data_IF_789851467130
#
_entry.id   IF_789851467130
#
_cell.length_a   1.000
_cell.length_b   1.000
_cell.length_c   1.000
_cell.angle_alpha   90.00
_cell.angle_beta   90.00
_cell.angle_gamma   90.00
#
_symmetry.space_group_name_H-M   'P 1'
#
loop_
_entity.id
_entity.type
_entity.pdbx_description
1 polymer ?
#
# COMPACT_ATOMS: atom_id res chain seq x y z
N UNK A 1 49.12 -14.68 1.49
CA UNK A 1 48.25 -15.08 0.21
C UNK A 1 47.25 -13.70 0.28
N UNK A 2 47.29 -13.22 -1.34
CA UNK A 2 46.03 -12.17 -1.61
C UNK A 2 45.16 -12.80 -1.80
N UNK A 3 44.39 -12.71 -1.01
CA UNK A 3 43.25 -13.01 -1.61
C UNK A 3 42.32 -12.46 -2.67
N UNK A 4 42.29 -13.17 -4.21
CA UNK A 4 41.95 -12.46 -5.35
C UNK A 4 40.14 -12.67 -5.02
N UNK A 5 39.72 -12.00 -5.03
CA UNK A 5 38.34 -11.64 -5.24
C UNK A 5 38.03 -12.86 -6.02
N UNK A 6 36.65 -13.48 -6.31
CA UNK A 6 36.42 -14.27 -7.09
C UNK A 6 36.29 -13.17 -7.94
N UNK A 7 36.38 -13.57 -9.74
CA UNK A 7 36.64 -12.76 -10.99
C UNK A 7 35.04 -13.53 -11.28
N UNK A 8 33.93 -12.67 -10.59
CA UNK A 8 32.94 -13.31 -11.68
C UNK A 8 32.65 -12.83 -12.75
N UNK A 9 31.26 -13.16 -13.74
CA UNK A 9 31.08 -12.40 -14.75
C UNK A 9 30.24 -11.27 -14.42
N UNK A 10 30.35 -10.31 -15.00
CA UNK A 10 29.60 -9.21 -15.23
C UNK A 10 28.18 -8.86 -15.62
N UNK A 11 27.97 -9.79 -17.04
CA UNK A 11 26.80 -9.92 -17.08
C UNK A 11 26.22 -10.99 -16.20
N UNK A 12 26.29 -11.65 -15.59
CA UNK A 12 25.07 -12.89 -14.69
C UNK A 12 24.74 -11.32 -13.62
N UNK A 13 25.56 -10.96 -13.04
CA UNK A 13 25.70 -10.42 -12.12
C UNK A 13 24.01 -8.74 -12.15
N UNK A 14 24.82 -8.54 -14.08
CA UNK A 14 23.47 -7.72 -14.29
C UNK A 14 22.16 -8.47 -14.57
N UNK A 15 22.28 -10.00 -15.14
CA UNK A 15 20.49 -10.37 -14.78
C UNK A 15 20.35 -10.88 -13.85
N UNK A 16 20.89 -10.91 -12.70
CA UNK A 16 20.08 -10.92 -11.34
C UNK A 16 19.93 -10.14 -10.53
N UNK A 17 20.40 -8.75 -10.76
CA UNK A 17 19.79 -7.49 -10.54
C UNK A 17 18.32 -7.33 -10.99
N UNK A 18 18.50 -6.95 -12.86
CA UNK A 18 17.47 -6.76 -13.09
C UNK A 18 16.27 -7.83 -13.10
N UNK A 19 16.74 -9.68 -12.61
CA UNK A 19 15.38 -10.09 -12.66
C UNK A 19 15.01 -10.33 -11.56
N UNK A 20 15.40 -9.39 -10.51
CA UNK A 20 15.02 -9.18 -9.14
C UNK A 20 14.22 -7.85 -8.87
N UNK A 21 15.00 -7.02 -9.79
CA UNK A 21 13.91 -6.18 -9.70
C UNK A 21 12.41 -5.99 -10.47
N UNK A 22 12.55 -6.73 -11.37
CA UNK A 22 11.59 -7.15 -12.86
C UNK A 22 10.83 -7.69 -11.44
N UNK A 23 10.78 -9.10 -10.60
CA UNK A 23 10.23 -9.97 -9.65
C UNK A 23 9.23 -8.71 -8.42
N UNK A 24 10.58 -7.97 -8.59
CA UNK A 24 9.50 -6.78 -6.89
C UNK A 24 8.21 -5.86 -8.05
N UNK A 25 8.64 -5.72 -9.17
CA UNK A 25 7.49 -4.61 -10.04
C UNK A 25 6.57 -6.06 -10.53
N UNK A 26 6.74 -7.11 -10.76
CA UNK A 26 5.84 -7.87 -10.68
C UNK A 26 4.60 -8.13 -9.73
N UNK A 27 5.28 -8.37 -8.71
CA UNK A 27 4.73 -8.26 -6.78
C UNK A 27 3.73 -7.46 -6.76
N UNK A 28 3.83 -5.97 -7.72
CA UNK A 28 3.09 -4.59 -7.73
C UNK A 28 1.92 -4.87 -8.20
N UNK A 29 1.61 -6.22 -9.27
CA UNK A 29 0.19 -6.39 -9.88
C UNK A 29 -0.48 -7.31 -9.02
N UNK A 30 -0.26 -7.44 -8.17
CA UNK A 30 -0.96 -9.03 -7.26
C UNK A 30 -2.48 -8.30 -7.08
N UNK A 31 -3.22 -7.37 -6.86
CA UNK A 31 -4.36 -6.82 -6.53
C UNK A 31 -5.53 -7.06 -8.16
N UNK A 32 -4.26 -7.21 -9.27
CA UNK A 32 -5.05 -7.40 -10.32
C UNK A 32 -5.19 -8.99 -11.02
N UNK A 33 -4.50 -9.95 -10.10
CA UNK A 33 -4.36 -11.40 -10.18
C UNK A 33 -5.39 -11.83 -9.99
N UNK A 34 -5.95 -12.29 -10.88
CA UNK A 34 -7.64 -13.06 -10.44
C UNK A 34 -7.87 -14.71 -11.64
N UNK A 35 -7.85 -15.70 -10.82
CA UNK A 35 -8.37 -16.79 -11.68
C UNK A 35 -9.24 -17.36 -11.25
N UNK A 36 -10.01 -17.82 -11.77
CA UNK A 36 -11.50 -17.95 -11.51
C UNK A 36 -11.63 -19.46 -11.42
N UNK A 37 -10.78 -20.46 -12.05
CA UNK A 37 -10.88 -21.35 -11.62
C UNK A 37 -10.20 -22.55 -10.49
N UNK A 38 -9.98 -21.48 -9.12
CA UNK A 38 -9.31 -21.43 -8.07
C UNK A 38 -10.59 -21.60 -6.84
N UNK A 39 -10.67 -22.18 -6.20
CA UNK A 39 -11.37 -22.65 -5.03
C UNK A 39 -11.89 -21.41 -4.88
N UNK A 40 -10.85 -20.63 -4.21
CA UNK A 40 -10.84 -19.10 -3.93
C UNK A 40 -10.37 -17.94 -4.61
N UNK A 41 -11.29 -17.79 -5.47
CA UNK A 41 -10.49 -16.66 -6.83
C UNK A 41 -9.83 -15.45 -6.61
N UNK A 42 -10.30 -14.65 -5.04
CA UNK A 42 -10.04 -13.55 -4.75
C UNK A 42 -8.45 -13.73 -4.23
N UNK A 43 -8.44 -14.69 -3.28
CA UNK A 43 -7.06 -15.17 -2.43
C UNK A 43 -6.36 -16.04 -2.88
N UNK A 44 -6.56 -17.28 -3.71
CA UNK A 44 -5.79 -18.39 -4.28
C UNK A 44 -4.75 -17.43 -4.79
N UNK A 45 -5.07 -17.50 -5.88
CA UNK A 45 -4.49 -16.75 -7.75
C UNK A 45 -3.12 -15.83 -6.69
N UNK A 46 -3.40 -14.73 -5.93
CA UNK A 46 -3.20 -13.79 -5.25
C UNK A 46 -1.50 -14.51 -4.44
N UNK A 47 -2.03 -15.26 -3.66
CA UNK A 47 -1.31 -15.98 -2.49
C UNK A 47 -0.06 -16.85 -3.25
N UNK A 48 -0.94 -17.34 -4.45
CA UNK A 48 0.24 -18.49 -5.15
C UNK A 48 0.93 -17.35 -5.70
N UNK A 49 0.73 -16.51 -6.74
CA UNK A 49 1.55 -15.57 -7.46
C UNK A 49 2.62 -14.47 -6.83
N UNK A 50 2.29 -14.25 -5.48
CA UNK A 50 2.95 -13.68 -4.49
C UNK A 50 4.48 -14.30 -3.83
N UNK A 51 3.89 -15.48 -3.54
CA UNK A 51 4.37 -16.34 -3.08
C UNK A 51 5.70 -17.07 -3.94
N UNK A 52 5.47 -17.08 -5.23
CA UNK A 52 6.29 -17.95 -6.04
C UNK A 52 7.21 -16.86 -6.38
N UNK A 53 7.02 -15.51 -6.79
CA UNK A 53 7.75 -14.57 -7.41
C UNK A 53 8.76 -14.22 -6.15
N UNK A 54 8.14 -13.91 -4.94
CA UNK A 54 9.07 -13.85 -3.43
C UNK A 54 10.34 -14.81 -3.55
N UNK A 55 9.91 -16.29 -3.62
CA UNK A 55 10.75 -17.75 -3.51
C UNK A 55 11.89 -17.37 -4.56
N UNK A 56 11.26 -16.90 -6.20
CA UNK A 56 12.38 -16.44 -7.08
C UNK A 56 12.94 -15.91 -7.02
N UNK A 57 12.88 -14.52 -6.39
CA UNK A 57 13.24 -13.04 -5.91
C UNK A 57 14.14 -13.41 -5.21
N UNK A 58 14.08 -14.18 -4.18
CA UNK A 58 14.85 -14.62 -3.33
C UNK A 58 15.98 -15.74 -3.71
N UNK A 59 15.39 -16.70 -4.75
CA UNK A 59 16.92 -17.91 -5.02
C UNK A 59 17.67 -16.82 -5.69
N UNK A 60 17.22 -15.73 -6.34
CA UNK A 60 18.48 -15.11 -7.48
C UNK A 60 19.10 -13.96 -6.19
N UNK A 61 17.92 -13.40 -5.23
CA UNK A 61 19.02 -12.77 -4.76
C UNK A 61 20.26 -13.35 -3.85
N UNK A 62 19.82 -15.01 -3.34
CA UNK A 62 21.16 -15.66 -2.64
C UNK A 62 21.93 -16.02 -3.65
N UNK A 63 22.19 -16.43 -4.87
CA UNK A 63 23.22 -16.03 -5.83
C UNK A 63 23.64 -15.07 -5.84
N UNK A 64 23.11 -13.49 -6.14
CA UNK A 64 23.49 -12.62 -6.03
C UNK A 64 24.30 -11.88 -4.87
N UNK A 65 24.19 -12.53 -3.23
CA UNK A 65 24.76 -12.18 -2.17
C UNK A 65 25.46 -12.74 -2.00
N UNK A 66 26.02 -14.26 -2.72
CA UNK A 66 27.09 -14.80 -2.46
C UNK A 66 27.95 -14.55 -3.30
N UNK A 67 28.00 -13.68 -4.75
CA UNK A 67 28.60 -13.23 -5.84
C UNK A 67 28.94 -11.94 -5.38
N UNK A 68 28.18 -11.20 -4.82
CA UNK A 68 28.82 -9.89 -4.56
C UNK A 68 28.53 -9.34 -3.10
N UNK A 69 30.05 -9.17 -1.88
CA UNK A 69 29.55 -8.68 -1.11
C UNK A 69 28.62 -7.81 -0.88
N UNK A 70 28.91 -6.81 -1.13
CA UNK A 70 28.02 -5.34 -1.34
C UNK A 70 26.12 -5.91 -1.18
N UNK A 71 25.72 -6.68 -1.74
CA UNK A 71 24.51 -7.40 -1.39
C UNK A 71 23.85 -8.46 -0.26
N UNK A 72 25.05 -8.37 0.30
CA UNK A 72 24.99 -9.43 1.73
C UNK A 72 23.87 -9.14 2.75
N UNK A 73 23.48 -9.73 3.73
CA UNK A 73 22.68 -9.34 4.65
C UNK A 73 23.90 -8.33 5.74
N UNK A 74 23.19 -7.25 6.14
CA UNK A 74 24.17 -6.30 7.06
C UNK A 74 23.26 -6.33 8.08
N UNK A 75 23.78 -6.24 9.99
CA UNK A 75 22.79 -5.78 10.51
C UNK A 75 21.88 -4.47 10.19
N UNK A 76 20.36 -4.94 10.31
CA UNK A 76 19.27 -4.25 10.75
C UNK A 76 18.37 -4.35 11.64
N UNK A 77 17.95 -3.14 12.19
CA UNK A 77 16.98 -3.20 13.31
C UNK A 77 15.55 -3.45 12.50
N UNK A 78 14.88 -2.94 11.71
CA UNK A 78 14.15 -3.53 10.91
C UNK A 78 14.02 -5.18 10.65
N UNK A 79 14.87 -5.36 10.10
CA UNK A 79 15.06 -7.12 10.29
C UNK A 79 15.14 -8.07 11.52
N UNK A 80 15.57 -7.36 12.17
CA UNK A 80 15.43 -7.79 13.79
C UNK A 80 13.84 -7.97 14.35
N UNK A 81 13.60 -6.71 14.27
CA UNK A 81 12.15 -6.00 14.31
C UNK A 81 10.91 -7.55 13.80
N UNK A 82 11.10 -7.37 12.65
CA UNK A 82 10.19 -8.29 11.82
C UNK A 82 10.55 -9.72 12.25
N UNK A 83 11.65 -10.11 12.79
CA UNK A 83 12.22 -11.51 13.14
C UNK A 83 11.90 -12.18 14.22
N UNK A 84 12.05 -10.93 15.42
CA UNK A 84 10.55 -10.91 16.77
C UNK A 84 9.45 -10.99 16.53
N UNK A 85 8.59 -10.03 15.46
CA UNK A 85 7.00 -10.70 15.01
C UNK A 85 6.89 -11.89 14.41
N UNK A 86 8.24 -12.62 13.83
CA UNK A 86 7.56 -14.15 13.05
C UNK A 86 7.86 -14.76 14.54
N UNK A 87 8.69 -14.31 15.19
CA UNK A 87 8.89 -15.94 16.41
C UNK A 87 7.82 -15.50 17.62
N UNK A 88 7.18 -14.27 17.52
CA UNK A 88 6.27 -14.15 18.24
C UNK A 88 4.77 -15.09 17.40
N UNK A 89 5.20 -15.03 16.22
CA UNK A 89 3.85 -15.58 15.68
C UNK A 89 3.82 -17.14 15.44
N UNK A 90 5.30 -17.69 15.30
CA UNK A 90 6.02 -19.10 16.13
C UNK A 90 5.05 -19.24 17.00
N UNK A 91 5.31 -18.68 18.52
CA UNK A 91 5.14 -19.35 19.25
C UNK A 91 4.06 -19.32 19.35
N UNK A 92 2.96 -18.13 19.62
CA UNK A 92 1.54 -17.90 19.12
C UNK A 92 0.51 -19.47 18.81
N UNK A 93 1.40 -19.02 17.41
CA UNK A 93 1.22 -20.79 16.66
C UNK A 93 1.30 -22.06 17.55
N UNK A 94 2.57 -22.32 17.78
CA UNK A 94 2.76 -23.60 18.57
C UNK A 94 1.96 -23.35 19.96
N UNK A 95 1.70 -22.44 21.15
CA UNK A 95 0.62 -22.28 21.32
C UNK A 95 -0.80 -22.61 21.56
N UNK A 96 -1.02 -22.44 20.33
CA UNK A 96 -2.58 -22.31 19.91
C UNK A 96 -3.23 -23.45 19.25
N UNK A 97 -4.51 -23.39 19.59
CA UNK A 97 -5.28 -24.67 19.36
C UNK A 97 -5.04 -25.60 18.43
N UNK A 98 -4.60 -24.81 17.06
CA UNK A 98 -4.05 -25.98 16.06
C UNK A 98 -3.08 -25.08 15.59
N UNK A 99 -2.01 -26.03 15.45
CA UNK A 99 -0.87 -24.73 14.97
C UNK A 99 -0.37 -25.58 13.07
N UNK A 100 -1.28 -26.92 13.22
CA UNK A 100 -1.34 -26.61 11.64
C UNK A 100 -2.18 -25.24 10.73
N UNK A 101 -3.78 -25.03 11.50
CA UNK A 101 -3.92 -24.01 10.91
C UNK A 101 -3.26 -22.37 11.40
N UNK A 102 -2.67 -22.65 12.23
CA UNK A 102 -2.02 -21.33 12.41
C UNK A 102 -1.00 -21.00 11.55
N UNK A 103 -0.20 -22.13 11.45
CA UNK A 103 1.25 -22.15 10.60
C UNK A 103 1.28 -21.89 8.87
N UNK A 104 -0.12 -22.53 8.01
CA UNK A 104 -0.66 -23.19 7.62
C UNK A 104 -1.71 -21.83 6.60
N UNK A 105 -2.56 -21.51 7.43
CA UNK A 105 -3.92 -21.00 7.60
C UNK A 105 -4.88 -22.06 6.47
N UNK A 106 -5.85 -21.66 5.97
CA UNK A 106 -6.82 -21.64 5.16
C UNK A 106 -6.89 -21.30 3.64
N UNK A 107 -7.77 -21.51 2.78
CA UNK A 107 -7.02 -21.59 1.60
C UNK A 107 -8.32 -19.92 1.15
N UNK A 108 -8.78 -19.96 2.13
CA UNK A 108 -9.92 -18.61 2.22
C UNK A 108 -9.16 -17.39 2.76
N UNK A 109 -8.37 -17.61 3.48
CA UNK A 109 -7.50 -16.17 3.99
C UNK A 109 -5.72 -16.41 3.59
N UNK A 110 -5.35 -17.72 3.62
CA UNK A 110 -3.63 -17.97 3.37
C UNK A 110 -3.14 -16.68 3.89
N UNK A 111 -3.36 -16.84 5.19
CA UNK A 111 -2.59 -15.52 6.00
C UNK A 111 -1.79 -15.94 7.47
N UNK A 112 -1.42 -17.04 7.14
CA UNK A 112 -0.79 -18.42 7.90
C UNK A 112 0.73 -17.36 8.80
N UNK A 113 1.50 -18.22 9.15
CA UNK A 113 2.99 -18.08 9.80
C UNK A 113 3.86 -17.94 8.52
N UNK A 114 3.32 -19.19 7.72
CA UNK A 114 3.69 -19.28 6.54
C UNK A 114 4.10 -18.21 5.58
N UNK A 115 3.12 -17.24 5.36
CA UNK A 115 2.72 -16.16 4.83
C UNK A 115 4.00 -15.11 5.02
N UNK A 116 3.53 -15.25 6.63
CA UNK A 116 4.52 -14.13 7.10
C UNK A 116 6.22 -13.89 6.99
N UNK A 117 6.59 -14.91 6.73
CA UNK A 117 7.22 -15.82 6.54
C UNK A 117 8.44 -15.17 5.17
N UNK A 118 6.88 -15.70 4.40
CA UNK A 118 7.40 -15.24 2.43
C UNK A 118 7.55 -13.09 2.31
N UNK A 119 6.59 -12.41 3.26
CA UNK A 119 6.80 -11.25 4.01
C UNK A 119 8.09 -10.64 4.37
N UNK A 120 8.37 -11.77 5.25
CA UNK A 120 9.46 -11.55 5.88
C UNK A 120 10.92 -11.46 4.82
N UNK A 121 11.00 -12.66 4.04
CA UNK A 121 12.09 -13.03 3.23
C UNK A 121 11.94 -12.05 2.16
N UNK A 122 11.00 -11.37 1.74
CA UNK A 122 10.70 -10.13 0.55
C UNK A 122 11.09 -8.87 1.33
N UNK A 123 11.11 -8.54 2.53
CA UNK A 123 11.67 -7.35 3.21
C UNK A 123 13.12 -7.65 3.12
N UNK A 124 13.75 -8.81 3.58
CA UNK A 124 15.28 -9.75 3.26
C UNK A 124 15.51 -8.63 2.20
N UNK A 125 14.85 -8.94 1.22
CA UNK A 125 15.51 -9.05 -0.97
C UNK A 125 15.43 -7.48 -0.91
N UNK A 126 14.62 -6.68 0.08
CA UNK A 126 13.82 -5.35 -0.40
C UNK A 126 15.13 -4.51 0.46
N UNK A 127 15.84 -4.39 1.50
CA UNK A 127 16.59 -3.91 2.07
C UNK A 127 18.14 -3.58 1.59
N UNK A 128 18.49 -5.14 1.41
CA UNK A 128 19.85 -5.14 0.46
C UNK A 128 19.96 -5.20 -0.98
N UNK A 129 18.55 -5.08 -2.09
CA UNK A 129 18.94 -4.77 -3.11
C UNK A 129 18.30 -3.56 -3.56
N UNK A 130 17.16 -2.84 -2.94
CA UNK A 130 16.43 -1.46 -3.09
C UNK A 130 17.58 -0.49 -2.56
N UNK A 131 18.43 0.41 -3.15
CA UNK A 131 19.26 1.19 -3.01
C UNK A 131 19.11 2.58 -3.63
N UNK A 132 18.61 3.27 -2.38
CA UNK A 132 18.18 4.88 -2.91
C UNK A 132 16.83 5.31 -3.37
N UNK A 133 17.04 6.89 -3.07
CA UNK A 133 15.39 7.21 -3.35
C UNK A 133 14.69 7.30 -4.61
N UNK A 134 15.68 6.57 -5.61
CA UNK A 134 15.42 6.72 -7.58
C UNK A 134 14.58 5.14 -7.26
N UNK A 135 15.15 3.95 -6.98
CA UNK A 135 14.62 2.74 -6.95
C UNK A 135 12.99 2.69 -6.55
N UNK A 136 13.08 3.42 -4.88
CA UNK A 136 11.92 3.56 -4.12
C UNK A 136 10.65 4.15 -4.69
N UNK A 137 11.28 5.42 -4.92
CA UNK A 137 10.14 6.02 -5.87
C UNK A 137 9.43 5.14 -7.45
N UNK A 138 10.82 4.82 -7.85
CA UNK A 138 10.06 3.89 -9.18
C UNK A 138 8.68 2.83 -8.34
N UNK A 139 9.23 1.90 -7.32
CA UNK A 139 8.93 0.94 -6.86
C UNK A 139 7.22 1.54 -6.10
N UNK A 140 7.21 2.92 -5.57
CA UNK A 140 6.34 3.65 -5.10
C UNK A 140 5.10 4.44 -6.29
N UNK A 141 5.90 5.14 -7.32
CA UNK A 141 4.92 5.41 -8.41
C UNK A 141 4.21 3.50 -8.93
N UNK A 142 4.95 3.05 -9.11
CA UNK A 142 4.12 1.59 -9.37
C UNK A 142 3.30 1.02 -9.08
N UNK A 143 3.03 1.08 -7.60
CA UNK A 143 1.97 1.02 -6.60
C UNK A 143 0.81 1.86 -6.92
N UNK A 144 0.98 3.14 -7.09
CA UNK A 144 -0.34 4.59 -7.74
C UNK A 144 -0.37 4.10 -8.68
N UNK A 145 0.19 3.10 -9.64
CA UNK A 145 -0.21 2.60 -10.83
C UNK A 145 -1.04 1.81 -10.91
N UNK A 146 -0.68 0.61 -9.98
CA UNK A 146 -1.47 -0.39 -9.75
C UNK A 146 -2.94 0.19 -9.19
N UNK A 147 -2.97 0.88 -8.06
CA UNK A 147 -3.69 1.82 -7.76
C UNK A 147 -4.44 2.33 -8.82
N UNK A 148 -4.27 3.49 -9.48
CA UNK A 148 -4.75 3.81 -10.77
C UNK A 148 -5.77 2.78 -11.63
N UNK A 149 -5.09 1.69 -11.64
CA UNK A 149 -5.38 0.44 -12.83
C UNK A 149 -7.21 -0.08 -11.83
N UNK A 150 -6.59 -0.16 -10.52
CA UNK A 150 -7.79 -0.57 -9.74
C UNK A 150 -8.89 0.14 -9.22
N UNK A 151 -8.53 1.24 -9.66
CA UNK A 151 -9.56 2.49 -9.57
C UNK A 151 -10.39 2.73 -10.43
N UNK A 152 -9.63 2.41 -11.87
CA UNK A 152 -10.63 2.22 -13.07
C UNK A 152 -11.29 1.32 -13.45
N UNK A 153 -11.22 0.04 -12.91
CA UNK A 153 -11.82 -1.22 -12.33
C UNK A 153 -13.30 -0.59 -11.86
N UNK A 154 -13.14 -0.09 -10.46
CA UNK A 154 -13.97 0.62 -9.90
C UNK A 154 -15.23 0.93 -10.83
N UNK A 155 -14.80 2.14 -11.70
CA UNK A 155 -15.43 3.37 -12.57
C UNK A 155 -15.99 1.99 -13.25
N UNK A 156 -15.19 1.28 -13.92
CA UNK A 156 -16.30 0.17 -14.93
C UNK A 156 -17.23 -0.65 -13.99
N UNK A 157 -17.26 -1.16 -12.79
CA UNK A 157 -17.91 -1.39 -12.64
C UNK A 157 -19.09 -1.01 -11.50
N UNK A 158 -19.08 0.38 -11.40
CA UNK A 158 -20.05 0.99 -11.17
C UNK A 158 -21.04 1.52 -12.26
N UNK A 159 -20.58 1.58 -13.46
CA UNK A 159 -20.88 1.88 -14.33
C UNK A 159 -21.64 0.92 -15.04
N UNK A 160 -21.45 -0.60 -14.89
CA UNK A 160 -22.40 -1.87 -14.92
C UNK A 160 -21.49 -2.37 -16.72
N UNK A 161 -19.94 -2.26 -16.52
CA UNK A 161 -19.38 -2.24 -17.49
C UNK A 161 -18.38 -3.62 -17.29
N UNK A 162 -18.67 -5.11 -17.65
CA UNK A 162 -18.29 -5.88 -17.69
C UNK A 162 -16.66 -5.78 -18.45
N UNK A 163 -15.67 -6.10 -17.65
CA UNK A 163 -14.81 -6.56 -18.38
C UNK A 163 -14.53 -8.10 -17.96
N UNK A 164 -14.21 -8.71 -19.40
CA UNK A 164 -14.10 -9.97 -19.54
C UNK A 164 -12.79 -10.75 -18.86
N UNK A 165 -12.25 -10.25 -18.25
CA UNK A 165 -10.72 -10.90 -17.52
C UNK A 165 -11.00 -11.05 -16.32
N UNK A 166 -11.96 -9.67 -15.59
CA UNK A 166 -11.98 -10.07 -14.39
C UNK A 166 -13.29 -10.12 -13.71
N UNK A 167 -14.22 -10.56 -14.70
CA UNK A 167 -16.00 -10.91 -14.30
C UNK A 167 -15.83 -10.18 -13.32
N UNK A 168 -15.94 -8.76 -13.05
CA UNK A 168 -16.37 -7.94 -11.73
C UNK A 168 -17.91 -8.47 -11.51
N UNK A 169 -18.26 -8.60 -10.10
CA UNK A 169 -19.34 -8.94 -9.67
C UNK A 169 -20.00 -7.45 -10.12
N UNK A 170 -21.63 -7.51 -10.54
CA UNK A 170 -22.42 -6.57 -11.50
C UNK A 170 -22.60 -5.19 -10.47
N UNK A 171 -23.44 -3.87 -10.93
CA UNK A 171 -23.10 -2.97 -10.08
C UNK A 171 -23.96 -3.67 -8.84
N UNK A 172 -22.93 -3.18 -7.57
CA UNK A 172 -23.02 -3.77 -6.75
C UNK A 172 -23.25 -2.50 -5.40
N UNK A 173 -23.92 -2.72 -4.80
CA UNK A 173 -24.25 -1.45 -3.44
C UNK A 173 -22.87 -1.20 -3.08
N UNK A 174 -22.05 -1.56 -2.87
CA UNK A 174 -20.46 -1.39 -2.26
C UNK A 174 -19.52 -2.62 -3.52
N UNK A 175 -18.56 -1.56 -3.35
CA UNK A 175 -17.97 -2.02 -4.23
C UNK A 175 -16.23 -2.93 -3.72
N UNK A 176 -16.30 -3.86 -4.99
CA UNK A 176 -15.30 -5.17 -4.48
C UNK A 176 -14.00 -5.25 -5.01
N UNK A 177 -14.44 -4.84 -6.75
CA UNK A 177 -13.91 -5.23 -7.60
C UNK A 177 -12.55 -6.53 -7.97
N UNK A 178 -11.59 -6.44 -8.18
CA UNK A 178 -10.77 -7.71 -7.84
C UNK A 178 -10.47 -8.13 -6.70
N UNK A 179 -10.50 -7.54 -6.06
CA UNK A 179 -10.04 -7.93 -4.31
C UNK A 179 -10.91 -8.49 -3.60
N UNK A 180 -12.64 -8.74 -4.34
CA UNK A 180 -13.47 -9.35 -3.68
C UNK A 180 -13.84 -8.89 -2.67
N UNK A 181 -13.79 -8.18 -1.88
CA UNK A 181 -13.98 -7.63 -0.87
C UNK A 181 -14.01 -6.02 -0.77
N UNK A 182 -15.19 -5.34 -0.55
CA UNK A 182 -15.12 -3.91 -0.14
C UNK A 182 -14.13 -3.24 0.93
N UNK A 183 -14.04 -3.93 1.96
CA UNK A 183 -13.03 -3.60 3.43
C UNK A 183 -11.42 -3.76 2.55
N UNK A 184 -11.43 -4.35 1.69
CA UNK A 184 -9.87 -4.91 1.44
C UNK A 184 -9.77 -4.06 0.23
N UNK A 185 -10.28 -3.39 -0.61
CA UNK A 185 -10.49 -2.42 -1.65
C UNK A 185 -9.95 -1.12 -0.56
N UNK A 186 -10.50 -1.08 -0.33
CA UNK A 186 -10.30 0.21 1.06
C UNK A 186 -9.06 0.77 1.68
N UNK A 187 -8.70 -0.18 2.49
CA UNK A 187 -7.91 -0.45 2.95
C UNK A 187 -6.95 -0.47 1.84
N UNK A 188 -6.34 -1.21 0.62
CA UNK A 188 -5.50 -0.76 -0.69
C UNK A 188 -5.70 0.56 -1.40
N UNK A 189 -6.53 1.04 -1.10
CA UNK A 189 -7.21 2.04 -1.77
C UNK A 189 -6.41 3.57 -0.45
N UNK A 190 -7.02 3.51 0.22
CA UNK A 190 -6.15 3.73 1.43
C UNK A 190 -4.45 4.26 1.01
N UNK A 191 -3.98 3.21 1.00
CA UNK A 191 -2.29 3.11 1.10
C UNK A 191 -1.69 3.74 0.00
N UNK A 192 -2.57 3.31 -0.99
CA UNK A 192 -2.53 4.10 -2.58
C UNK A 192 -2.85 5.76 -2.30
N UNK A 193 -3.68 6.09 -1.91
CA UNK A 193 -3.88 7.55 -1.74
C UNK A 193 -2.61 8.32 -1.12
N UNK A 194 -2.23 7.60 0.06
CA UNK A 194 -1.60 8.15 0.94
C UNK A 194 -0.05 8.05 0.66
N UNK A 195 0.38 6.91 -0.41
CA UNK A 195 1.41 7.00 -1.57
C UNK A 195 1.08 8.03 -2.50
N UNK A 196 0.24 8.21 -2.62
CA UNK A 196 0.21 9.61 -4.12
C UNK A 196 0.11 10.87 -3.77
N UNK A 197 -0.59 11.11 -2.90
CA UNK A 197 -0.32 12.17 -1.96
C UNK A 197 1.39 12.89 -1.12
N UNK A 198 1.95 11.78 -1.05
CA UNK A 198 3.26 11.33 -0.47
C UNK A 198 4.08 12.45 -1.45
N UNK A 199 4.13 11.39 -3.00
CA UNK A 199 5.07 11.84 -4.05
C UNK A 199 4.66 13.25 -4.61
N UNK A 200 3.06 13.69 -4.59
CA UNK A 200 2.67 14.44 -5.39
C UNK A 200 3.31 15.78 -4.00
N UNK A 201 3.50 15.83 -2.99
CA UNK A 201 4.01 16.58 -1.86
C UNK A 201 5.75 16.51 -1.87
N UNK A 202 5.95 15.28 -1.96
CA UNK A 202 7.54 15.86 -2.56
C UNK A 202 7.87 16.39 -3.92
N UNK A 203 7.03 16.30 -4.97
CA UNK A 203 7.61 17.37 -6.32
C UNK A 203 7.32 18.40 -6.12
N UNK A 204 5.98 18.83 -5.47
CA UNK A 204 5.62 19.96 -5.29
C UNK A 204 6.82 20.67 -4.31
N UNK A 205 7.72 19.78 -3.68
CA UNK A 205 8.76 20.98 -2.33
C UNK A 205 10.06 20.90 -2.74
N UNK A 206 10.18 19.80 -3.49
CA UNK A 206 11.89 19.26 -4.35
C UNK A 206 12.37 20.66 -4.83
N UNK A 207 12.02 21.57 -5.18
CA UNK A 207 12.78 22.52 -5.83
C UNK A 207 13.40 23.78 -4.84
N UNK A 208 12.45 23.67 -3.56
CA UNK A 208 12.21 24.48 -2.72
C UNK A 208 12.85 24.26 -1.48
N UNK A 209 13.66 22.69 -1.66
CA UNK A 209 14.62 21.69 -0.79
C UNK A 209 16.33 22.00 -1.00
N UNK A 210 15.96 21.91 -2.79
CA UNK A 210 17.83 22.12 -3.02
C UNK A 210 18.05 23.54 -3.08
N UNK A 211 17.35 24.48 -3.27
CA UNK A 211 17.63 26.27 -2.98
C UNK A 211 18.22 26.32 -1.50
N UNK A 212 17.34 25.59 -0.77
CA UNK A 212 17.61 25.99 0.52
C UNK A 212 19.15 24.84 1.33
N UNK A 213 19.52 24.03 0.51
CA UNK A 213 20.44 23.37 1.10
C UNK A 213 21.83 23.89 0.27
N UNK A 214 21.45 24.42 -1.00
CA UNK A 214 22.66 25.30 -1.64
C UNK A 214 22.65 26.24 -0.91
N UNK A 215 22.45 27.07 -0.12
CA UNK A 215 22.50 28.68 0.96
C UNK A 215 23.23 28.40 1.86
N UNK A 216 22.63 26.74 2.91
CA UNK A 216 23.57 26.54 3.57
C UNK A 216 25.07 26.27 3.42
N UNK A 217 25.51 26.31 2.62
CA UNK A 217 27.24 26.18 2.09
C UNK A 217 27.38 24.71 1.73
N UNK A 218 26.40 23.38 1.66
CA UNK A 218 26.35 21.97 1.23
C UNK A 218 26.08 21.65 -0.39
N UNK A 219 27.15 22.63 -1.11
CA UNK A 219 27.17 21.78 -2.30
C UNK A 219 27.29 20.54 -3.08
N UNK A 220 28.08 20.04 -1.98
CA UNK A 220 27.98 18.67 -2.15
C UNK A 220 26.86 17.95 -1.96
N UNK A 221 26.20 18.46 -0.49
CA UNK A 221 24.72 17.80 -0.46
C UNK A 221 23.60 17.69 -0.71
N UNK A 222 23.47 19.12 -2.01
CA UNK A 222 22.70 19.79 -2.48
C UNK A 222 22.56 18.48 -4.04
N UNK A 223 23.66 18.57 -4.89
CA UNK A 223 24.27 17.24 -5.72
C UNK A 223 23.64 15.91 -5.07
N UNK A 224 23.73 15.83 -3.73
CA UNK A 224 23.20 14.44 -3.84
C UNK A 224 21.52 14.17 -3.05
N UNK A 225 21.12 15.28 -2.72
CA UNK A 225 19.51 15.53 -2.98
C UNK A 225 19.41 15.83 -4.80
N UNK A 226 19.17 14.41 -5.73
CA UNK A 226 19.33 14.28 -6.83
C UNK A 226 18.51 14.58 -7.67
N UNK A 227 18.94 15.88 -8.47
CA UNK A 227 18.07 16.79 -9.20
C UNK A 227 16.33 15.94 -10.04
N UNK A 228 15.40 16.33 -9.61
CA UNK A 228 14.41 16.11 -9.49
C UNK A 228 14.00 15.17 -11.01
N UNK A 229 13.94 13.84 -10.76
CA UNK A 229 13.74 12.76 -12.14
C UNK A 229 13.02 13.85 -13.09
N UNK A 230 11.75 14.31 -12.89
CA UNK A 230 11.76 15.46 -13.99
C UNK A 230 12.32 16.86 -13.66
N UNK A 231 13.22 16.70 -14.88
CA UNK A 231 14.28 18.13 -14.89
C UNK A 231 13.61 18.51 -15.59
N UNK A 232 12.44 18.52 -16.78
CA UNK A 232 11.37 18.44 -17.30
C UNK A 232 10.22 18.64 -16.99
N UNK A 233 9.42 18.73 -18.24
CA UNK A 233 8.01 19.30 -17.50
C UNK A 233 7.38 18.20 -16.54
N UNK A 234 7.02 18.45 -15.75
CA UNK A 234 6.83 17.86 -14.17
C UNK A 234 5.33 17.64 -13.90
N UNK A 235 4.87 18.91 -14.68
CA UNK A 235 2.73 18.31 -14.27
C UNK A 235 2.23 17.39 -14.98
N UNK A 236 2.39 16.60 -15.77
CA UNK A 236 2.19 15.17 -15.83
C UNK A 236 1.90 14.16 -14.99
N UNK A 237 3.06 14.09 -14.55
CA UNK A 237 3.30 13.40 -13.22
C UNK A 237 2.19 14.09 -12.06
N UNK A 238 2.36 15.04 -11.72
CA UNK A 238 1.53 16.06 -11.08
C UNK A 238 0.56 15.61 -10.88
N UNK A 239 -0.33 15.55 -12.37
CA UNK A 239 -1.56 15.26 -12.55
C UNK A 239 -2.41 13.96 -12.61
N UNK A 240 -1.30 13.05 -13.18
CA UNK A 240 -1.68 11.64 -12.44
C UNK A 240 -1.72 11.50 -10.88
N UNK A 241 -0.73 11.65 -10.24
CA UNK A 241 -0.49 11.64 -8.94
C UNK A 241 -1.91 11.99 -8.12
N UNK A 242 -2.35 13.55 -8.29
CA UNK A 242 -3.52 13.90 -8.14
C UNK A 242 -5.02 13.45 -8.43
N UNK A 243 -4.92 13.11 -10.01
CA UNK A 243 -5.86 12.06 -10.15
C UNK A 243 -6.54 10.75 -9.36
N UNK A 244 -4.89 10.20 -9.34
CA UNK A 244 -5.23 8.87 -8.70
C UNK A 244 -5.61 9.04 -6.68
N UNK A 245 -4.92 10.10 -6.65
CA UNK A 245 -5.73 10.32 -5.15
C UNK A 245 -6.89 10.97 -5.10
N UNK A 246 -7.66 11.24 -6.00
CA UNK A 246 -9.12 11.42 -5.96
C UNK A 246 -9.91 10.63 -6.52
N UNK A 247 -9.17 9.35 -7.16
CA UNK A 247 -10.04 8.25 -7.34
C UNK A 247 -9.75 7.10 -6.50
N UNK A 248 -8.79 7.13 -5.51
CA UNK A 248 -8.69 6.27 -4.81
C UNK A 248 -9.97 6.84 -3.46
N UNK A 249 -10.17 8.16 -3.18
CA UNK A 249 -10.44 8.80 -2.10
C UNK A 249 -12.11 8.51 -2.81
N UNK A 250 -12.55 8.45 -3.71
CA UNK A 250 -13.78 8.26 -4.67
C UNK A 250 -14.41 6.33 -4.36
N UNK A 251 -13.04 5.67 -4.84
CA UNK A 251 -13.06 4.30 -4.60
C UNK A 251 -13.44 3.92 -3.03
N UNK A 252 -12.76 4.51 -2.09
CA UNK A 252 -13.04 4.40 -0.53
C UNK A 252 -14.33 4.49 -0.02
N UNK A 253 -15.00 5.78 -0.42
CA UNK A 253 -16.39 6.08 -0.46
C UNK A 253 -17.26 5.21 -0.85
N UNK A 254 -16.91 4.35 -2.18
CA UNK A 254 -17.63 3.51 -2.34
C UNK A 254 -17.49 2.35 -1.82
N UNK A 255 -16.96 1.93 -1.62
CA UNK A 255 -16.35 0.66 -0.79
C UNK A 255 -17.29 0.38 0.52
N UNK A 256 -17.83 1.88 1.42
CA UNK A 256 -18.69 1.69 2.25
C UNK A 256 -17.61 1.75 3.44
N UNK A 257 -16.55 1.15 3.43
CA UNK A 257 -15.44 0.87 4.41
C UNK A 257 -15.17 2.00 5.48
N UNK A 258 -16.22 2.36 6.82
CA UNK A 258 -15.88 2.98 7.90
C UNK A 258 -14.18 3.07 8.16
N UNK A 259 -13.80 1.54 8.42
CA UNK A 259 -12.36 1.38 8.26
C UNK A 259 -11.57 2.22 7.49
N UNK A 260 -11.43 1.85 6.53
CA UNK A 260 -10.89 2.88 5.36
C UNK A 260 -10.74 4.10 5.66
N UNK A 261 -12.23 5.24 5.83
CA UNK A 261 -12.36 6.22 5.72
C UNK A 261 -11.59 6.57 6.94
N UNK A 262 -11.68 6.12 8.16
CA UNK A 262 -10.79 6.08 9.57
C UNK A 262 -9.82 6.13 9.06
N UNK A 263 -9.01 5.29 8.55
CA UNK A 263 -7.53 5.25 8.45
C UNK A 263 -7.15 6.39 7.51
N UNK A 264 -8.07 6.55 6.57
CA UNK A 264 -7.88 7.51 5.43
C UNK A 264 -7.93 9.02 6.16
N UNK A 265 -8.35 9.73 7.25
CA UNK A 265 -8.65 10.52 7.92
C UNK A 265 -7.06 11.07 9.11
N UNK A 266 -7.44 9.73 9.75
CA UNK A 266 -6.03 9.27 10.92
C UNK A 266 -4.44 9.43 10.01
N UNK A 267 -4.78 9.35 8.99
CA UNK A 267 -3.25 9.07 8.00
C UNK A 267 -2.95 10.56 7.74
N UNK A 268 -3.93 11.17 7.17
CA UNK A 268 -3.69 12.73 6.80
C UNK A 268 -3.22 13.48 8.05
N UNK A 269 -4.37 13.14 9.33
CA UNK A 269 -3.76 14.20 10.42
C UNK A 269 -2.62 13.40 10.80
N UNK A 270 -2.05 12.59 10.77
CA UNK A 270 -0.85 11.62 11.43
C UNK A 270 0.56 12.47 10.42
N UNK A 271 0.18 12.72 9.21
CA UNK A 271 1.27 12.95 8.58
C UNK A 271 1.22 14.50 8.18
N UNK A 272 0.29 15.43 8.55
CA UNK A 272 0.07 16.78 8.69
C UNK A 272 0.45 17.13 10.01
N UNK A 273 0.55 16.32 11.28
CA UNK A 273 1.57 16.52 12.74
C UNK A 273 2.66 16.62 12.37
N UNK A 274 3.37 15.33 11.87
CA UNK A 274 4.58 14.62 11.52
C UNK A 274 5.26 15.86 10.81
N UNK A 275 4.38 16.45 9.61
CA UNK A 275 5.16 17.62 9.00
C UNK A 275 4.78 19.30 9.35
N UNK A 276 3.95 18.94 10.42
CA UNK A 276 4.15 20.23 11.39
C UNK A 276 5.48 20.83 12.03
N UNK A 277 5.44 19.62 12.45
CA UNK A 277 7.06 19.60 13.76
C UNK A 277 8.34 19.05 12.79
N UNK A 278 8.39 18.31 12.21
CA UNK A 278 9.47 18.40 11.10
C UNK A 278 9.84 18.72 9.87
N UNK A 279 8.20 19.03 9.30
CA UNK A 279 9.03 19.77 8.13
C UNK A 279 9.67 20.92 7.97
N UNK A 280 9.65 20.99 6.37
CA UNK A 280 10.36 22.75 6.13
C UNK A 280 9.61 23.29 5.37
N UNK A 281 9.76 24.51 5.91
CA UNK A 281 8.76 26.16 5.45
C UNK A 281 7.88 26.50 6.10
N UNK A 282 8.23 27.44 6.57
CA UNK A 282 6.67 28.01 7.87
C UNK A 282 5.58 27.71 6.92
N UNK A 283 5.54 28.05 5.75
CA UNK A 283 3.60 28.47 4.79
C UNK A 283 3.27 27.22 5.11
N UNK A 284 4.05 25.73 4.47
CA UNK A 284 3.58 24.62 4.48
C UNK A 284 3.35 23.55 6.14
N UNK A 285 4.41 24.22 6.57
CA UNK A 285 4.10 23.44 8.26
C UNK A 285 2.85 24.39 8.96
N UNK A 286 2.48 25.39 8.86
CA UNK A 286 1.15 26.20 9.18
C UNK A 286 0.29 25.29 8.35
N UNK A 287 0.08 25.34 6.87
CA UNK A 287 -0.63 24.96 6.17
C UNK A 287 -0.70 23.39 6.69
N UNK A 288 -0.15 22.37 7.09
CA UNK A 288 0.09 20.89 7.19
C UNK A 288 -0.90 21.48 9.04
N UNK A 289 -0.13 22.23 9.82
CA UNK A 289 -0.93 22.13 11.12
C UNK A 289 -2.52 22.81 11.12
N UNK A 290 -2.90 23.74 9.94
CA UNK A 290 -4.51 24.00 9.93
C UNK A 290 -5.24 22.78 9.40
N UNK A 291 -4.76 21.97 8.24
CA UNK A 291 -5.19 20.84 7.85
C UNK A 291 -5.08 19.86 9.33
N UNK A 292 -4.72 18.86 10.51
CA UNK A 292 -4.59 18.44 11.45
C UNK A 292 -5.57 19.17 12.44
N UNK A 293 -5.77 20.35 12.63
CA UNK A 293 -6.67 21.11 13.45
C UNK A 293 -7.78 20.97 12.81
N UNK A 294 -8.18 21.23 11.77
CA UNK A 294 -9.42 21.04 11.07
C UNK A 294 -9.87 19.77 11.26
N UNK A 295 -8.89 18.90 11.27
CA UNK A 295 -9.64 17.45 11.22
C UNK A 295 -9.78 16.72 12.51
N UNK A 296 -9.37 17.45 13.99
CA UNK A 296 -9.64 17.67 15.36
C UNK A 296 -10.80 18.70 15.59
N UNK A 297 -11.05 19.45 15.10
CA UNK A 297 -12.55 20.46 14.93
C UNK A 297 -13.84 19.38 14.09
N UNK A 298 -13.47 19.32 12.73
CA UNK A 298 -14.45 18.84 11.93
C UNK A 298 -15.07 17.40 12.31
N UNK A 299 -13.98 16.54 12.57
CA UNK A 299 -14.52 15.36 13.06
C UNK A 299 -15.57 15.38 14.07
N UNK A 300 -15.30 15.43 15.58
CA UNK A 300 -16.59 15.52 16.88
C UNK A 300 -17.36 16.53 16.26
N UNK A 301 -16.86 17.57 15.56
CA UNK A 301 -18.59 18.05 15.18
C UNK A 301 -19.44 17.47 14.51
N UNK A 302 -18.71 17.21 13.30
CA UNK A 302 -19.25 15.64 12.15
C UNK A 302 -20.28 15.26 13.10
N UNK A 303 -20.03 14.43 13.85
CA UNK A 303 -20.20 13.09 15.03
C UNK A 303 -21.39 13.84 15.59
N UNK A 304 -21.10 14.60 16.58
CA UNK A 304 -22.28 15.36 17.19
C UNK A 304 -23.34 16.61 16.27
N UNK A 305 -23.45 16.74 15.03
CA UNK A 305 -24.26 17.41 14.20
C UNK A 305 -25.10 16.08 13.37
N UNK A 306 -24.28 14.82 13.68
CA UNK A 306 -25.28 13.86 13.28
C UNK A 306 -26.51 13.17 13.93
N UNK A 307 -26.09 13.87 14.86
CA UNK A 307 -27.76 14.11 15.79
C UNK A 307 -28.81 14.99 15.62
N UNK A 308 -28.46 15.72 14.76
CA UNK A 308 -29.02 16.94 14.49
C UNK A 308 -30.21 16.58 13.38
N UNK A 309 -31.69 16.40 13.31
CA UNK A 309 -32.48 16.58 12.09
C UNK A 309 -31.81 17.16 10.82
N UNK A 310 -30.94 18.10 10.92
CA UNK A 310 -30.53 18.79 9.21
C UNK A 310 -29.57 17.90 8.64
N UNK A 311 -28.82 17.29 9.57
CA UNK A 311 -27.71 16.12 9.08
C UNK A 311 -28.54 14.54 8.37
N UNK A 312 -29.40 14.26 9.64
CA UNK A 312 -30.52 13.46 8.61
C UNK A 312 -30.72 13.64 7.64
N UNK A 313 -31.77 14.85 7.64
CA UNK A 313 -32.41 15.19 5.81
C UNK A 313 -31.01 15.42 4.81
N UNK A 314 -30.36 15.06 5.19
CA UNK A 314 -28.79 14.99 4.30
C UNK A 314 -28.21 13.84 3.56
N UNK A 315 -28.49 12.85 4.93
CA UNK A 315 -28.48 11.31 4.87
C UNK A 315 -29.49 10.91 3.34
N UNK A 316 -30.74 11.19 3.50
CA UNK A 316 -31.27 10.82 2.41
C UNK A 316 -31.44 10.81 0.91
N UNK A 317 -29.87 12.15 0.69
CA UNK A 317 -29.83 12.64 -0.38
C UNK A 317 -28.23 12.14 -1.14
N UNK A 318 -27.64 11.17 -0.32
CA UNK A 318 -26.31 10.52 -0.72
C UNK A 318 -26.29 9.51 -0.33
N UNK A 319 -25.86 8.16 -0.98
CA UNK A 319 -26.01 7.08 -0.14
C UNK A 319 -24.46 6.46 0.09
N UNK A 320 -23.79 7.54 0.03
CA UNK A 320 -22.35 7.75 0.56
C UNK A 320 -22.35 8.17 1.90
N UNK A 321 -23.18 8.95 2.67
CA UNK A 321 -23.11 9.50 3.75
C UNK A 321 -24.27 8.93 4.58
N UNK A 322 -25.15 8.05 4.51
CA UNK A 322 -25.50 7.15 4.92
C UNK A 322 -24.58 5.69 5.41
N UNK A 323 -24.23 5.58 4.53
CA UNK A 323 -23.28 4.36 4.67
C UNK A 323 -21.78 5.07 5.51
N UNK A 324 -21.59 5.88 5.76
CA UNK A 324 -20.47 6.84 6.05
C UNK A 324 -20.60 7.01 7.49
N UNK A 325 -22.04 7.88 8.24
CA UNK A 325 -22.30 8.87 9.08
C UNK A 325 -23.48 7.92 9.48
N UNK A 326 -24.28 7.26 8.31
CA UNK A 326 -25.73 6.51 9.55
C UNK A 326 -25.55 5.35 10.85
N UNK A 327 -25.86 5.60 11.57
CA UNK A 327 -26.28 4.23 12.64
C UNK A 327 -26.20 2.68 12.04
N UNK A 328 -25.17 2.21 12.97
CA UNK A 328 -25.23 0.67 12.60
C UNK A 328 -26.79 -0.35 13.18
N UNK A 329 -27.31 0.39 11.89
CA UNK A 329 -28.50 -0.94 11.80
C UNK A 329 -28.48 -2.03 12.44
N UNK A 330 -29.08 -3.06 13.30
CA UNK A 330 -29.17 -4.21 13.83
C UNK A 330 -29.09 -5.13 12.58
N UNK A 331 -28.96 -4.56 11.59
CA UNK A 331 -28.88 -5.35 9.75
C UNK A 331 -27.78 -5.99 9.51
N UNK A 332 -26.79 -4.93 10.17
CA UNK A 332 -25.52 -5.58 9.93
C UNK A 332 -25.09 -6.67 11.26
N UNK A 333 -25.64 -6.93 12.18
CA UNK A 333 -25.15 -7.77 12.80
C UNK A 333 -26.03 -9.59 12.01
N UNK A 334 -26.81 -9.20 11.46
CA UNK A 334 -27.84 -10.20 10.49
C UNK A 334 -26.61 -10.86 9.31
N UNK A 335 -26.09 -9.76 8.32
CA UNK A 335 -25.38 -10.26 7.21
C UNK A 335 -24.11 -11.13 8.15
N UNK A 336 -23.52 -10.56 9.16
CA UNK A 336 -22.31 -11.50 9.78
C UNK A 336 -22.44 -12.69 10.28
N UNK A 337 -23.57 -12.93 10.41
CA UNK A 337 -24.20 -14.32 10.57
C UNK A 337 -24.92 -15.06 9.08
N UNK A 338 -24.98 -14.61 7.91
CA UNK A 338 -25.08 -14.94 7.09
C UNK A 338 -24.08 -15.73 6.34
N UNK A 339 -22.75 -14.95 6.53
CA UNK A 339 -21.72 -15.57 6.51
C UNK A 339 -21.05 -16.83 7.14
N UNK A 340 -21.54 -17.06 8.49
CA UNK A 340 -21.43 -18.24 9.29
C UNK A 340 -22.13 -19.67 8.87
N UNK A 341 -23.38 -19.30 8.45
CA UNK A 341 -24.22 -20.41 7.79
C UNK A 341 -24.27 -21.10 6.79
N UNK A 342 -23.29 -20.10 5.47
CA UNK A 342 -23.16 -20.54 4.51
C UNK A 342 -21.66 -21.42 4.53
N UNK A 343 -21.18 -21.58 5.58
CA UNK A 343 -19.98 -22.25 5.72
C UNK A 343 -19.70 -23.41 6.90
N UNK A 344 -20.99 -23.82 7.01
CA UNK A 344 -21.55 -25.70 7.17
C UNK A 344 -21.66 -26.65 6.05
#
# INVERSE_FOLDING_TARGET
MANRAPTYNPAMNLVLLWGIRLGILLLLFTPLIHWRDTVFPWVVPKAIWSRSLIEAVFAMWVVLAIRRPEYRPRRSWLVLIFALLVLAALIAAFFGVSFQRSFWSNFERMQGVFDLLHWGVLLFVLIWTVRGVRQWRLILNGMVAMGFAVGLLGIAQRLGGSVPLFRLMGPQERLDITLGNPTYVGGYMVTVCMIALGLLADSLTSGATATWLERRGGRSRARGVGRPWNAGNAWPLRVYRAATAVLAVWVIGETGSRGALAALVGGIFFAGLLYAVWGRGARLRAAAAAVAAAIVVVVPLSLFARQSPALQALGGITPVFERTFGEAGEGAAAERSVGARMAL
#
